data_IF_654999484743
#
_entry.id   IF_654999484743
#
_cell.length_a   1.000
_cell.length_b   1.000
_cell.length_c   1.000
_cell.angle_alpha   90.00
_cell.angle_beta   90.00
_cell.angle_gamma   90.00
#
_symmetry.space_group_name_H-M   'P 1'
#
loop_
_entity.id
_entity.type
_entity.pdbx_description
1 polymer ?
#
# COMPACT_ATOMS: atom_id res chain seq x y z
N UNK A 1 13.00 7.62 14.61
CA UNK A 1 12.43 5.95 14.55
C UNK A 1 11.13 5.72 14.60
N UNK A 2 10.15 6.53 15.67
CA UNK A 2 9.16 6.30 15.99
C UNK A 2 8.00 6.63 14.55
N UNK A 3 8.59 7.20 13.84
CA UNK A 3 8.01 7.80 12.34
C UNK A 3 7.85 5.91 11.48
N UNK A 4 8.97 5.50 11.74
CA UNK A 4 9.05 4.37 10.13
C UNK A 4 8.31 3.17 10.39
N UNK A 5 8.76 3.16 12.11
CA UNK A 5 7.93 2.11 12.88
C UNK A 5 6.25 1.82 12.26
N UNK A 6 5.46 3.05 13.00
CA UNK A 6 4.23 3.55 12.20
C UNK A 6 4.19 3.20 10.82
N UNK A 7 4.75 3.87 9.66
CA UNK A 7 4.49 3.89 8.40
C UNK A 7 5.00 2.50 8.03
N UNK A 8 6.02 1.58 8.77
CA UNK A 8 5.91 -0.08 8.22
C UNK A 8 5.06 -0.93 8.64
N UNK A 9 4.08 -0.56 9.97
CA UNK A 9 3.32 -1.40 10.72
C UNK A 9 1.84 -0.92 9.97
N UNK A 10 1.31 -0.01 9.44
CA UNK A 10 0.54 0.88 8.69
C UNK A 10 0.44 0.26 7.22
N UNK A 11 1.69 0.50 6.59
CA UNK A 11 1.54 -0.28 5.20
C UNK A 11 1.78 -2.11 5.58
N UNK A 12 2.22 -2.72 6.38
CA UNK A 12 2.03 -4.06 6.54
C UNK A 12 0.40 -4.25 7.03
N UNK A 13 0.04 -3.38 8.22
CA UNK A 13 -1.58 -4.00 8.47
C UNK A 13 -2.42 -3.49 7.27
N UNK A 14 -2.45 -2.64 6.53
CA UNK A 14 -3.14 -2.11 5.28
C UNK A 14 -2.95 -3.52 4.17
N UNK A 15 -1.38 -4.10 3.78
CA UNK A 15 -1.19 -4.79 3.14
C UNK A 15 -2.16 -5.96 3.36
N UNK A 16 -1.93 -6.32 4.74
CA UNK A 16 -3.10 -7.68 5.44
C UNK A 16 -4.44 -7.66 5.41
N UNK A 17 -4.87 -6.51 5.72
CA UNK A 17 -6.31 -6.11 5.84
C UNK A 17 -6.88 -6.08 4.60
N UNK A 18 -6.21 -6.08 3.19
CA UNK A 18 -6.35 -5.74 2.11
C UNK A 18 -6.57 -6.96 1.62
N UNK A 19 -5.81 -8.02 1.51
CA UNK A 19 -5.81 -9.03 1.28
C UNK A 19 -7.03 -10.13 2.11
N UNK A 20 -6.63 -9.84 3.13
CA UNK A 20 -8.52 -10.52 4.29
C UNK A 20 -9.48 -9.40 3.37
N UNK A 21 -9.95 -8.43 3.39
CA UNK A 21 -10.93 -8.18 2.28
C UNK A 21 -11.50 -8.28 1.15
N UNK A 22 -10.25 -8.59 0.28
CA UNK A 22 -10.05 -8.99 -1.36
C UNK A 22 -10.48 -10.61 -1.02
N UNK A 23 -10.00 -11.69 -0.60
CA UNK A 23 -10.10 -12.51 0.00
C UNK A 23 -11.96 -12.70 0.30
N UNK A 24 -12.70 -12.30 1.30
CA UNK A 24 -14.13 -11.83 1.71
C UNK A 24 -14.54 -11.49 0.23
N UNK A 25 -14.30 -10.48 -0.50
CA UNK A 25 -14.82 -10.10 -1.64
C UNK A 25 -15.15 -11.05 -3.22
N UNK A 26 -13.81 -11.80 -2.71
CA UNK A 26 -13.90 -12.97 -3.57
C UNK A 26 -14.68 -13.81 -3.23
N UNK A 27 -15.22 -14.36 -2.26
CA UNK A 27 -16.93 -15.27 -1.79
C UNK A 27 -17.77 -14.87 -2.06
N UNK A 28 -18.28 -13.56 -1.58
CA UNK A 28 -18.90 -12.68 -2.06
C UNK A 28 -19.52 -13.02 -3.63
N UNK A 29 -18.41 -12.50 -3.88
CA UNK A 29 -18.66 -12.17 -5.72
C UNK A 29 -18.69 -13.53 -6.61
N UNK A 30 -18.15 -14.91 -5.90
CA UNK A 30 -18.42 -16.62 -6.71
C UNK A 30 -19.44 -16.44 -6.38
N UNK A 31 -20.60 -15.94 -4.98
CA UNK A 31 -21.70 -16.89 -5.29
C UNK A 31 -22.74 -15.86 -6.48
N UNK A 32 -22.34 -14.49 -6.44
CA UNK A 32 -23.36 -14.04 -7.56
C UNK A 32 -23.04 -13.88 -9.00
N UNK A 33 -21.11 -14.16 -8.97
CA UNK A 33 -20.67 -13.89 -10.76
C UNK A 33 -19.71 -15.00 -10.88
N UNK A 34 -20.01 -15.98 -10.75
CA UNK A 34 -19.10 -16.88 -10.99
C UNK A 34 -18.11 -16.98 -11.97
N UNK A 35 -18.48 -16.41 -13.42
CA UNK A 35 -17.77 -16.32 -14.48
C UNK A 35 -16.67 -15.58 -14.45
N UNK A 36 -17.13 -13.84 -13.40
CA UNK A 36 -16.41 -12.89 -13.73
C UNK A 36 -15.64 -12.50 -12.35
N UNK A 37 -15.80 -13.54 -11.69
CA UNK A 37 -14.90 -13.55 -10.74
C UNK A 37 -13.49 -13.40 -10.65
N UNK A 38 -12.80 -13.82 -11.25
CA UNK A 38 -11.09 -14.41 -11.75
C UNK A 38 -11.11 -13.22 -12.46
N UNK A 39 -11.79 -12.39 -13.35
CA UNK A 39 -11.45 -11.41 -14.16
C UNK A 39 -11.26 -9.78 -12.60
N UNK A 40 -12.27 -10.26 -12.38
CA UNK A 40 -12.42 -9.31 -11.44
C UNK A 40 -11.56 -8.87 -9.93
N UNK A 41 -11.58 -10.23 -9.46
CA UNK A 41 -10.33 -10.49 -8.56
C UNK A 41 -8.90 -10.11 -8.80
N UNK A 42 -8.18 -10.50 -10.35
CA UNK A 42 -7.46 -10.55 -11.09
C UNK A 42 -7.19 -8.52 -11.10
N UNK A 43 -8.27 -7.97 -11.62
CA UNK A 43 -8.04 -6.71 -12.43
C UNK A 43 -8.28 -6.24 -10.77
N UNK A 44 -9.09 -6.28 -9.80
CA UNK A 44 -9.28 -5.58 -8.66
C UNK A 44 -8.17 -5.63 -7.57
N UNK A 45 -7.25 -7.02 -7.48
CA UNK A 45 -6.30 -6.74 -7.10
C UNK A 45 -5.09 -5.90 -7.41
N UNK A 46 -4.66 -6.37 -8.73
CA UNK A 46 -4.04 -5.61 -9.94
C UNK A 46 -4.04 -3.84 -9.82
N UNK A 47 -5.31 -3.20 -9.36
CA UNK A 47 -4.96 -1.81 -9.42
C UNK A 47 -5.29 -1.51 -8.26
N UNK A 48 -5.94 -1.82 -7.39
CA UNK A 48 -5.15 -1.58 -6.03
C UNK A 48 -3.79 -1.99 -5.44
N UNK A 49 -3.36 -3.54 -5.75
CA UNK A 49 -2.36 -3.33 -5.18
C UNK A 49 -1.21 -2.35 -5.93
N UNK A 50 -1.27 -1.79 -7.47
CA UNK A 50 -0.62 -1.05 -8.19
C UNK A 50 -0.88 0.05 -7.32
N UNK A 51 -1.72 0.94 -7.36
CA UNK A 51 -2.21 2.04 -6.37
C UNK A 51 -1.50 2.16 -4.79
N UNK A 52 -1.50 0.71 -4.12
CA UNK A 52 -1.05 0.65 -3.22
C UNK A 52 0.97 0.69 -3.27
N UNK A 53 1.53 0.59 -4.33
CA UNK A 53 2.59 0.23 -4.61
C UNK A 53 3.10 1.76 -5.06
N UNK A 54 2.77 2.75 -5.98
CA UNK A 54 2.60 3.99 -6.30
C UNK A 54 2.87 4.35 -4.65
N UNK A 55 1.54 4.14 -4.39
CA UNK A 55 1.62 5.14 -2.78
C UNK A 55 3.11 5.14 -1.64
N UNK A 56 3.29 3.77 -1.49
CA UNK A 56 4.46 3.48 -0.72
C UNK A 56 5.61 3.97 -0.94
N UNK A 57 6.12 3.83 -2.72
CA UNK A 57 7.29 4.36 -3.13
C UNK A 57 7.19 5.76 -3.57
N UNK A 58 6.21 6.41 -3.42
CA UNK A 58 6.18 8.06 -3.24
C UNK A 58 6.09 8.63 -1.76
N UNK A 59 6.21 7.67 -1.01
CA UNK A 59 6.32 8.15 0.55
C UNK A 59 7.67 8.40 0.87
N UNK A 60 7.81 7.15 0.64
CA UNK A 60 9.13 6.47 0.67
C UNK A 60 10.43 7.52 0.02
N UNK A 61 10.38 7.85 -1.15
CA UNK A 61 10.67 9.21 -1.86
C UNK A 61 10.86 10.45 -1.32
N UNK A 62 9.50 10.65 -1.06
CA UNK A 62 9.19 12.27 0.00
C UNK A 62 10.07 11.93 1.28
N UNK A 63 10.23 11.02 1.70
CA UNK A 63 11.22 10.91 3.52
C UNK A 63 12.23 10.75 3.08
N UNK A 64 12.97 10.54 2.36
CA UNK A 64 14.18 10.58 2.14
C UNK A 64 14.92 12.00 1.32
N UNK A 65 13.86 12.39 0.43
CA UNK A 65 14.37 14.10 -0.07
C UNK A 65 14.25 15.06 1.45
N UNK A 66 13.14 14.26 2.06
CA UNK A 66 12.91 15.45 3.31
C UNK A 66 14.46 15.17 4.40
N UNK A 67 14.96 13.89 4.58
CA UNK A 67 15.99 13.82 5.32
C UNK A 67 17.03 14.67 4.65
N UNK A 68 17.05 14.54 3.69
CA UNK A 68 18.42 14.69 2.62
C UNK A 68 18.70 16.60 3.13
N UNK A 69 17.26 17.02 2.80
CA UNK A 69 17.14 18.58 3.34
C UNK A 69 17.29 19.30 4.85
N UNK A 70 17.18 18.43 5.62
CA UNK A 70 17.18 18.32 6.74
C UNK A 70 18.67 18.88 7.16
N UNK A 71 19.65 17.73 7.00
CA UNK A 71 20.44 17.17 6.91
C UNK A 71 21.82 18.08 6.30
N UNK A 72 21.12 19.18 5.01
CA UNK A 72 22.47 19.93 4.64
C UNK A 72 21.86 21.45 5.47
N UNK A 73 20.98 21.29 6.02
CA UNK A 73 20.49 22.94 7.31
C UNK A 73 21.46 22.94 7.84
N UNK A 74 21.49 21.31 8.96
CA UNK A 74 22.56 21.24 10.41
C UNK A 74 23.76 21.29 10.01
N UNK A 75 24.13 21.09 8.52
CA UNK A 75 25.61 21.35 8.08
C UNK A 75 26.19 22.71 7.91
N UNK A 76 24.85 23.93 7.70
CA UNK A 76 25.35 25.71 7.16
C UNK A 76 25.82 26.15 8.53
N UNK A 77 25.04 25.72 9.58
CA UNK A 77 25.23 26.36 10.89
C UNK A 77 26.64 25.79 11.85
#
# INVERSE_FOLDING_TARGET
MRSAAFMNGGLIGFGLGFIAASLALHRVVSLYLPQYVWTWQFWGVVIVGGLGLIVGIGFEIYERRRLKKESEKEKTD
#
